data_IF_500696551735
#
_entry.id   IF_500696551735
#
_cell.length_a   1.000
_cell.length_b   1.000
_cell.length_c   1.000
_cell.angle_alpha   90.00
_cell.angle_beta   90.00
_cell.angle_gamma   90.00
#
_symmetry.space_group_name_H-M   'P 1'
#
loop_
_entity.id
_entity.type
_entity.pdbx_description
1 polymer ?
#
# COMPACT_ATOMS: atom_id res chain seq x y z
N UNK A 1 9.19 0.21 3.42
CA UNK A 1 8.08 0.77 3.20
C UNK A 1 7.38 0.36 2.52
N UNK A 2 6.11 0.05 1.81
CA UNK A 2 5.18 -0.91 1.12
C UNK A 2 4.16 -0.28 0.51
N UNK A 3 3.74 -0.04 -0.83
CA UNK A 3 2.34 0.66 -1.24
C UNK A 3 1.72 -0.71 -1.75
N UNK A 4 0.62 -0.79 -1.83
CA UNK A 4 -0.62 -1.78 -2.25
C UNK A 4 -2.01 -1.23 -2.74
N UNK A 5 -2.58 -1.72 -3.66
CA UNK A 5 -3.65 -1.39 -3.76
C UNK A 5 -4.92 -1.84 -3.79
N UNK A 6 -5.90 -1.45 -3.05
CA UNK A 6 -7.15 -1.50 -2.65
C UNK A 6 -8.14 -2.31 -4.28
N UNK A 7 -9.01 -3.41 -3.70
CA UNK A 7 -9.75 -3.38 -4.82
C UNK A 7 -10.37 -2.73 -5.68
N UNK A 8 -10.88 -1.18 -4.52
CA UNK A 8 -11.75 -0.09 -5.21
C UNK A 8 -10.62 1.24 -5.85
N UNK A 9 -9.34 0.52 -5.79
CA UNK A 9 -8.58 1.93 -6.95
C UNK A 9 -7.54 2.16 -5.82
N UNK A 10 -8.07 2.70 -4.72
CA UNK A 10 -7.19 2.81 -3.04
C UNK A 10 -5.84 2.58 -3.73
N UNK A 11 -4.81 3.61 -3.32
CA UNK A 11 -3.38 3.41 -3.24
C UNK A 11 -2.94 3.65 -2.24
N UNK A 12 -2.33 2.64 -1.00
CA UNK A 12 -1.97 2.83 0.47
C UNK A 12 -0.67 2.96 0.63
N UNK A 13 0.47 3.33 1.33
CA UNK A 13 1.34 3.25 1.78
C UNK A 13 1.16 2.73 3.06
N UNK A 14 2.08 1.98 3.45
CA UNK A 14 2.82 1.07 4.92
C UNK A 14 3.78 1.55 5.22
N UNK A 15 4.12 1.34 6.65
CA UNK A 15 5.50 1.59 7.24
C UNK A 15 6.02 0.17 7.20
N UNK A 16 5.20 -1.06 7.69
CA UNK A 16 5.08 -2.16 7.72
C UNK A 16 4.69 -3.45 6.78
N UNK A 17 5.53 -4.29 6.09
CA UNK A 17 4.37 -5.03 5.47
C UNK A 17 2.89 -5.04 5.68
N UNK A 18 2.30 -5.15 4.54
CA UNK A 18 0.71 -5.35 5.15
C UNK A 18 0.32 -6.75 4.53
N UNK A 19 -1.04 -6.76 4.95
CA UNK A 19 -1.51 -8.32 4.43
C UNK A 19 -3.24 -8.28 3.92
N UNK A 20 -3.14 -8.79 3.44
CA UNK A 20 -4.60 -8.66 2.35
C UNK A 20 -5.81 -9.50 3.52
N UNK A 21 -7.09 -8.57 3.78
CA UNK A 21 -7.60 -9.34 4.56
C UNK A 21 -8.53 -10.85 3.95
N UNK A 22 -8.92 -11.23 4.83
CA UNK A 22 -8.90 -12.59 4.41
C UNK A 22 -10.82 -12.95 3.33
N UNK A 23 -11.31 -11.37 3.99
CA UNK A 23 -12.56 -11.41 3.58
C UNK A 23 -12.66 -10.56 3.37
N UNK A 24 -12.13 -9.56 3.30
CA UNK A 24 -11.85 -8.10 2.76
C UNK A 24 -11.62 -7.95 1.44
N UNK A 25 -11.99 -6.64 0.68
CA UNK A 25 -11.42 -5.94 -0.14
C UNK A 25 -10.21 -5.07 -0.68
N UNK A 26 -9.29 -5.29 0.44
CA UNK A 26 -8.46 -4.07 1.31
C UNK A 26 -7.11 -4.76 2.07
N UNK A 27 -5.76 -4.02 1.69
CA UNK A 27 -4.64 -4.40 2.34
C UNK A 27 -4.99 -3.96 3.79
N UNK A 28 -4.50 -4.24 4.78
CA UNK A 28 -4.95 -4.09 6.15
C UNK A 28 -3.38 -3.89 6.80
N UNK A 29 -2.80 -2.95 7.66
CA UNK A 29 -1.52 -3.09 8.26
C UNK A 29 -1.78 -4.10 9.60
N UNK A 30 -0.12 -4.62 10.01
CA UNK A 30 -0.06 -5.51 10.78
C UNK A 30 0.20 -5.18 12.29
N UNK A 31 1.27 -3.79 12.07
CA UNK A 31 2.08 -3.70 13.55
C UNK A 31 0.84 -2.59 13.97
N UNK A 32 0.37 -1.40 13.29
CA UNK A 32 -0.25 -0.55 13.50
C UNK A 32 -1.38 0.10 13.04
N UNK A 33 -2.90 -0.45 13.63
CA UNK A 33 -3.82 0.12 12.60
C UNK A 33 -3.98 1.56 11.80
N UNK A 34 -3.21 2.24 12.52
CA UNK A 34 -3.31 3.57 11.84
C UNK A 34 -1.89 3.56 10.89
N UNK A 35 -1.21 2.18 10.33
CA UNK A 35 -0.08 2.58 9.97
C UNK A 35 -0.66 2.38 8.33
N UNK A 36 -1.06 3.70 7.79
CA UNK A 36 -1.16 3.87 6.38
C UNK A 36 -1.44 5.34 5.80
N UNK A 37 -1.04 5.24 4.97
CA UNK A 37 -0.91 6.83 4.26
C UNK A 37 -2.29 6.16 2.74
N UNK A 38 -3.21 7.52 2.45
CA UNK A 38 -3.82 7.22 1.22
C UNK A 38 -2.45 8.14 0.09
N UNK A 39 -2.79 7.33 -0.57
CA UNK A 39 -1.66 8.03 -1.99
C UNK A 39 -2.39 8.79 -3.19
N UNK A 40 -1.91 9.32 -4.08
CA UNK A 40 -2.81 9.51 -5.26
C UNK A 40 -2.88 8.27 -5.49
N UNK A 41 -4.39 7.94 -6.24
CA UNK A 41 -4.74 6.73 -6.94
C UNK A 41 -4.13 6.56 -8.18
N UNK A 42 -3.74 7.85 -8.68
CA UNK A 42 -3.05 7.84 -10.37
C UNK A 42 -1.51 7.53 -10.57
N UNK A 43 -0.54 7.42 -9.15
CA UNK A 43 0.52 6.94 -8.80
C UNK A 43 0.72 5.72 -8.82
N UNK A 44 1.83 5.20 -9.52
CA UNK A 44 2.03 3.85 -9.64
C UNK A 44 1.01 2.96 -10.07
N UNK A 45 0.64 3.11 -11.33
CA UNK A 45 -0.48 2.28 -12.03
C UNK A 45 -0.05 0.64 -12.44
N UNK A 46 1.32 0.41 -12.07
CA UNK A 46 1.61 -0.96 -12.17
C UNK A 46 1.41 -1.91 -10.97
N UNK A 47 0.92 -1.05 -9.31
CA UNK A 47 1.07 -1.63 -8.59
C UNK A 47 -1.07 -1.61 -8.51
N UNK A 48 -1.39 -3.02 -8.64
CA UNK A 48 -2.72 -3.65 -8.76
C UNK A 48 -3.12 -4.18 -7.87
N UNK A 49 -4.68 -4.76 -7.54
CA UNK A 49 -5.10 -5.35 -6.31
C UNK A 49 -4.92 -6.79 -6.52
N UNK A 50 -4.55 -7.26 -7.79
CA UNK A 50 -4.11 -8.55 -8.07
C UNK A 50 -2.93 -8.78 -7.56
N UNK A 51 -1.94 -8.45 -7.21
CA UNK A 51 -0.59 -8.38 -6.73
C UNK A 51 -1.18 -9.56 -5.58
N UNK A 52 -0.38 -10.56 -5.43
CA UNK A 52 -0.22 -11.18 -4.52
C UNK A 52 0.62 -10.70 -3.45
N UNK A 53 1.50 -9.99 -3.66
CA UNK A 53 2.07 -9.19 -2.37
C UNK A 53 2.41 -7.97 -2.82
N UNK A 54 2.48 -6.91 -1.55
CA UNK A 54 2.55 -5.16 -1.70
C UNK A 54 4.48 -5.75 -2.20
N UNK A 55 4.41 -4.10 -3.33
CA UNK A 55 5.19 -3.71 -3.33
C UNK A 55 6.14 -3.01 -2.49
N UNK A 56 7.41 -3.46 -2.21
CA UNK A 56 8.36 -2.63 -1.42
C UNK A 56 8.72 -1.05 -2.43
N UNK A 57 9.05 -0.29 -1.46
CA UNK A 57 9.24 0.92 -1.94
C UNK A 57 10.30 1.87 -0.70
N UNK A 58 10.84 2.88 -1.10
CA UNK A 58 11.85 3.40 -0.36
C UNK A 58 11.56 4.61 0.00
N UNK A 59 11.17 5.62 0.69
CA UNK A 59 11.51 7.38 0.64
C UNK A 59 12.74 7.12 0.72
N UNK A 60 12.87 8.32 0.19
CA UNK A 60 14.34 9.19 -0.58
C UNK A 60 13.82 10.52 -0.13
N UNK A 61 14.66 11.39 1.06
CA UNK A 61 14.99 12.83 0.96
C UNK A 61 15.45 13.46 -0.43
N UNK A 62 14.58 14.42 -1.18
CA UNK A 62 15.20 15.01 -1.88
C UNK A 62 15.65 16.31 -1.34
N UNK A 63 16.79 16.45 -1.64
CA UNK A 63 18.08 17.62 -1.05
C UNK A 63 18.19 18.64 -2.59
N UNK A 64 17.94 19.99 -2.04
CA UNK A 64 17.86 20.85 -2.48
C UNK A 64 18.87 21.96 -2.37
#
# INVERSE_FOLDING_TARGET
MYIARNKDGDLLLFTERPVKADDGEFWQPTKHRFDWIRLDPALFPEVKWEDEEPTEVELVKKEK
#
